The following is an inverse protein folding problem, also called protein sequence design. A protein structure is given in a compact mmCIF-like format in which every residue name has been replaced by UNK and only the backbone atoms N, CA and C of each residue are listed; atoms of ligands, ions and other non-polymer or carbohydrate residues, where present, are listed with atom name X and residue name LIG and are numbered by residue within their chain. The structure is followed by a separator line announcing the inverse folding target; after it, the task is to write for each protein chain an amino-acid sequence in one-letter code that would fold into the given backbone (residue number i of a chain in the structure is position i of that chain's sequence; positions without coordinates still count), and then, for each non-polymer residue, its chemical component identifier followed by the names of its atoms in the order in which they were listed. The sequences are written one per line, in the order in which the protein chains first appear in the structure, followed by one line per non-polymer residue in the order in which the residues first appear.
data_IF_581486654497
#
_entry.id   IF_581486654497
#
_cell.length_a   1.000
_cell.length_b   1.000
_cell.length_c   1.000
_cell.angle_alpha   90.00
_cell.angle_beta   90.00
_cell.angle_gamma   90.00
#
_symmetry.space_group_name_H-M   'P 1'
#
loop_
_entity.id
_entity.type
_entity.pdbx_description
1 polymer ?
#
# COMPACT_ATOMS: atom_id res chain seq x y z
N UNK A 1 2.96 8.60 -7.28
CA UNK A 1 3.88 9.17 -7.98
C UNK A 1 5.30 8.55 -8.37
N UNK A 2 5.62 7.58 -7.20
CA UNK A 2 6.70 6.71 -7.52
C UNK A 2 6.94 5.85 -8.67
N UNK A 3 5.88 5.99 -9.29
CA UNK A 3 5.39 5.02 -11.12
C UNK A 3 6.09 5.37 -11.69
N UNK A 4 5.80 6.79 -11.84
CA UNK A 4 6.38 7.72 -12.52
C UNK A 4 8.05 8.15 -13.18
N UNK A 5 8.63 7.66 -11.66
CA UNK A 5 9.95 8.37 -11.65
C UNK A 5 10.50 7.01 -11.79
N UNK A 6 9.65 5.76 -11.53
CA UNK A 6 10.75 4.23 -12.40
C UNK A 6 9.94 4.38 -13.71
N UNK A 7 9.00 4.49 -14.23
CA UNK A 7 8.92 4.50 -15.72
C UNK A 7 7.68 3.22 -15.54
N UNK A 8 6.89 2.70 -14.69
CA UNK A 8 6.31 1.95 -14.00
C UNK A 8 5.00 2.67 -15.03
N UNK A 9 3.97 1.53 -15.06
CA UNK A 9 2.68 1.57 -15.43
C UNK A 9 1.73 1.66 -14.52
N UNK A 10 1.04 2.97 -14.73
CA UNK A 10 0.17 3.56 -13.21
C UNK A 10 -1.25 2.49 -13.33
N UNK A 11 -2.23 2.43 -12.04
CA UNK A 11 -3.32 1.91 -12.53
C UNK A 11 -2.91 0.26 -11.53
N UNK A 12 -4.15 -0.26 -11.78
CA UNK A 12 -4.17 -1.81 -11.58
C UNK A 12 -3.56 -2.64 -12.27
N UNK A 13 -2.23 -3.01 -12.05
CA UNK A 13 -1.17 -3.36 -12.87
C UNK A 13 -0.39 -5.04 -12.68
N UNK A 14 0.03 -5.98 -12.93
CA UNK A 14 0.70 -7.17 -12.80
C UNK A 14 1.45 -7.45 -11.54
N UNK A 15 2.48 -6.41 -11.82
CA UNK A 15 3.39 -6.44 -10.85
C UNK A 15 3.78 -4.67 -11.07
N UNK A 16 2.76 -4.29 -9.75
CA UNK A 16 3.35 -3.15 -8.85
C UNK A 16 4.29 -2.75 -8.46
N UNK A 17 5.15 -3.75 -7.55
CA UNK A 17 6.22 -3.38 -6.71
C UNK A 17 7.43 -3.26 -7.65
N UNK A 18 8.38 -1.92 -7.59
CA UNK A 18 9.55 -1.22 -7.99
C UNK A 18 10.58 -2.57 -7.73
N UNK A 19 10.39 -3.11 -6.00
CA UNK A 19 11.72 -3.87 -5.69
C UNK A 19 11.77 -5.12 -5.63
N UNK A 20 10.30 -5.71 -6.09
CA UNK A 20 10.30 -7.16 -6.31
C UNK A 20 8.92 -7.79 -7.54
N UNK A 21 8.52 -8.73 -7.73
CA UNK A 21 7.72 -9.25 -8.60
C UNK A 21 6.62 -9.85 -7.93
N UNK A 22 6.02 -9.17 -7.20
CA UNK A 22 4.91 -9.45 -6.40
C UNK A 22 3.45 -9.27 -7.30
N UNK A 23 3.09 -10.56 -7.64
CA UNK A 23 2.19 -10.25 -8.54
C UNK A 23 0.53 -10.11 -8.45
N UNK A 24 0.12 -9.00 -8.33
CA UNK A 24 -1.28 -8.45 -7.75
C UNK A 24 -2.63 -9.46 -8.65
N UNK A 25 -2.42 -10.11 -8.75
CA UNK A 25 -3.37 -11.38 -9.69
C UNK A 25 -3.20 -12.38 -8.96
N UNK A 26 -1.83 -12.42 -8.26
CA UNK A 26 -2.15 -14.26 -7.60
C UNK A 26 -2.47 -14.39 -6.14
N UNK A 27 -3.99 -14.09 -5.96
CA UNK A 27 -5.08 -13.98 -4.93
C UNK A 27 -4.80 -15.29 -3.60
N UNK A 28 -4.26 -16.06 -4.19
CA UNK A 28 -4.04 -17.33 -3.68
C UNK A 28 -2.61 -17.66 -2.94
N UNK A 29 -2.01 -16.75 -3.48
CA UNK A 29 -0.31 -16.67 -3.13
C UNK A 29 -0.32 -15.41 -2.14
N UNK A 30 -0.97 -14.42 -2.33
CA UNK A 30 -0.41 -13.10 -1.31
C UNK A 30 -0.29 -13.51 -0.13
N UNK A 31 -0.98 -14.49 0.47
CA UNK A 31 -1.12 -14.57 2.04
C UNK A 31 -0.02 -15.91 2.81
N UNK A 32 0.17 -16.70 1.51
CA UNK A 32 1.09 -18.05 1.75
C UNK A 32 2.30 -17.72 1.55
N UNK A 33 2.90 -16.99 0.31
CA UNK A 33 4.15 -16.61 0.04
C UNK A 33 4.40 -15.39 0.20
N UNK A 34 5.82 -15.27 1.39
CA UNK A 34 6.50 -14.44 2.30
C UNK A 34 7.24 -13.84 0.98
N UNK A 35 8.23 -14.69 0.04
CA UNK A 35 9.54 -14.75 -0.43
C UNK A 35 8.99 -14.68 -2.24
N UNK A 36 8.64 -13.11 -2.31
CA UNK A 36 8.79 -13.44 -4.16
C UNK A 36 9.66 -12.50 -4.81
N UNK A 37 9.84 -12.89 -5.91
CA UNK A 37 11.75 -13.10 -6.68
C UNK A 37 11.80 -11.44 -6.55
N UNK A 38 13.21 -11.39 -6.28
CA UNK A 38 13.44 -9.62 -6.71
C UNK A 38 13.14 -9.26 -8.46
N UNK A 39 13.40 -8.01 -8.62
CA UNK A 39 13.08 -7.27 -9.63
C UNK A 39 14.34 -6.98 -9.95
N UNK A 40 14.81 -7.84 -11.14
CA UNK A 40 16.42 -7.07 -11.09
C UNK A 40 16.59 -5.87 -12.14
N UNK A 41 15.77 -5.69 -12.84
CA UNK A 41 16.15 -4.19 -13.89
C UNK A 41 14.92 -4.11 -14.24
N UNK A 42 14.54 -2.51 -14.70
CA UNK A 42 13.62 -1.92 -15.37
C UNK A 42 13.63 -1.32 -16.88
N UNK A 43 13.55 -2.78 -17.44
CA UNK A 43 13.46 -2.59 -18.77
C UNK A 43 12.51 -2.20 -19.47
N UNK A 44 12.00 -1.17 -20.23
CA UNK A 44 10.40 -1.16 -20.89
C UNK A 44 10.50 -2.42 -20.85
N UNK A 45 9.01 -2.61 -21.64
CA UNK A 45 7.84 -3.45 -22.21
C UNK A 45 7.69 -4.66 -21.17
N UNK A 46 8.83 -5.21 -20.07
CA UNK A 46 9.08 -5.73 -19.03
C UNK A 46 8.28 -5.92 -17.84
N UNK A 47 7.44 -6.68 -17.60
CA UNK A 47 6.42 -6.65 -16.47
C UNK A 47 6.42 -5.49 -15.97
N UNK A 48 5.87 -4.27 -16.54
CA UNK A 48 4.51 -3.24 -16.09
C UNK A 48 5.82 -2.32 -16.23
N UNK A 49 6.80 -2.63 -17.09
CA UNK A 49 7.86 -1.03 -17.09
C UNK A 49 7.38 -0.37 -18.87
N UNK A 50 7.00 0.56 -18.53
CA UNK A 50 6.70 1.34 -20.01
C UNK A 50 7.77 2.44 -20.47
N UNK A 51 8.46 3.60 -19.65
CA UNK A 51 9.50 3.83 -19.56
C UNK A 51 10.72 3.82 -19.01
N UNK A 52 11.90 4.17 -19.63
CA UNK A 52 13.01 4.33 -18.56
C UNK A 52 12.61 5.19 -17.30
N UNK A 53 13.57 4.72 -16.07
CA UNK A 53 13.55 5.27 -14.95
C UNK A 53 14.07 6.84 -15.21
N UNK A 54 13.58 7.75 -14.44
CA UNK A 54 14.31 9.12 -13.91
C UNK A 54 15.29 9.37 -13.11
N UNK A 55 14.71 8.65 -12.33
CA UNK A 55 15.93 8.44 -10.81
C UNK A 55 16.19 6.40 -10.51
N UNK A 56 17.32 6.47 -9.80
CA UNK A 56 17.91 5.03 -9.81
C UNK A 56 16.86 4.69 -8.25
N UNK A 57 16.79 3.63 -8.55
CA UNK A 57 16.50 2.31 -7.73
C UNK A 57 16.59 2.29 -6.63
N UNK A 58 17.82 2.53 -6.19
CA UNK A 58 18.32 3.05 -4.85
C UNK A 58 18.31 4.34 -4.16
N UNK A 59 17.98 5.21 -4.80
CA UNK A 59 17.72 6.74 -4.77
C UNK A 59 15.98 7.09 -3.97
N UNK A 60 14.89 6.05 -4.38
CA UNK A 60 13.52 6.25 -3.72
C UNK A 60 13.62 5.38 -2.59
N UNK A 61 12.91 7.27 -1.66
CA UNK A 61 12.61 6.66 -0.19
C UNK A 61 11.14 6.53 -0.26
N UNK A 62 10.91 5.46 0.53
CA UNK A 62 9.84 5.32 0.76
C UNK A 62 9.10 6.18 1.98
N UNK A 63 8.35 7.23 1.95
CA UNK A 63 7.47 8.04 2.91
C UNK A 63 6.73 7.37 4.05
N UNK A 64 7.87 6.91 5.07
CA UNK A 64 7.37 5.77 6.26
C UNK A 64 5.14 6.38 6.50
N UNK A 65 5.30 7.93 6.34
CA UNK A 65 4.03 8.38 6.39
C UNK A 65 2.77 7.53 5.79
N UNK A 66 3.04 7.75 4.28
CA UNK A 66 2.41 7.34 3.11
C UNK A 66 1.44 6.27 3.67
N UNK A 67 2.60 5.21 3.71
CA UNK A 67 2.75 3.38 3.95
C UNK A 67 1.73 3.26 5.56
N UNK A 68 1.99 3.91 6.26
CA UNK A 68 1.24 4.11 7.58
C UNK A 68 -0.04 4.08 7.61
N UNK A 69 -0.52 5.08 6.63
CA UNK A 69 -1.89 6.19 6.22
C UNK A 69 -2.80 4.99 5.38
N UNK A 70 -1.98 4.73 4.44
CA UNK A 70 -2.40 3.15 3.28
C UNK A 70 -2.91 1.62 3.93
N UNK A 71 -1.89 1.30 4.72
CA UNK A 71 -2.54 0.38 5.81
C UNK A 71 -3.33 0.78 6.80
N UNK A 72 -3.55 1.67 7.34
CA UNK A 72 -4.46 1.75 8.39
C UNK A 72 -6.03 1.78 7.58
N UNK A 73 -5.75 2.65 6.26
CA UNK A 73 -7.04 3.02 5.29
C UNK A 73 -7.55 1.12 5.08
N UNK A 74 -6.86 0.42 4.78
CA UNK A 74 -7.18 -0.85 4.36
C UNK A 74 -7.70 -1.42 6.27
N UNK A 75 -6.68 -1.80 6.71
CA UNK A 75 -7.34 -2.28 8.35
C UNK A 75 -9.00 -2.08 7.99
N UNK A 76 -9.20 -0.47 8.23
CA UNK A 76 -10.41 0.10 8.71
C UNK A 76 -11.67 -1.07 7.94
N UNK A 77 -11.48 -0.61 6.51
CA UNK A 77 -12.02 -1.23 5.56
C UNK A 77 -12.37 -2.39 5.33
N UNK A 78 -11.77 -3.12 6.04
CA UNK A 78 -11.66 -4.38 6.56
C UNK A 78 -12.10 -5.39 7.60
N UNK A 79 -12.35 -4.56 8.50
CA UNK A 79 -13.10 -4.34 9.79
C UNK A 79 -15.33 -4.93 9.44
N UNK A 80 -15.33 -5.72 10.22
CA UNK A 80 -17.02 -5.45 10.25
C UNK A 80 -17.61 -4.78 11.22
N UNK A 81 -18.66 -3.71 10.18
CA UNK A 81 -19.08 -2.71 10.71
C UNK A 81 -20.10 -3.00 11.84
N UNK A 82 -20.64 -4.26 12.13
CA UNK A 82 -21.23 -4.67 13.58
C UNK A 82 -20.69 -5.00 14.51
N UNK A 83 -19.16 -5.48 14.08
CA UNK A 83 -18.46 -5.77 14.85
C UNK A 83 -17.49 -4.76 16.65
N UNK A 84 -17.72 -5.03 17.66
CA UNK A 84 -16.77 -4.38 18.62
C UNK A 84 -15.27 -3.80 18.03
N UNK A 85 -14.78 -4.21 17.50
CA UNK A 85 -13.56 -3.34 17.00
C UNK A 85 -13.69 -2.04 16.39
N UNK A 86 -15.05 -2.10 15.39
CA UNK A 86 -15.51 -1.31 14.67
C UNK A 86 -16.48 0.12 15.63
N UNK A 87 -16.86 -0.74 16.81
CA UNK A 87 -17.40 0.59 17.71
C UNK A 87 -16.38 0.89 18.67
N UNK A 88 -15.12 0.54 18.94
CA UNK A 88 -14.15 1.11 19.47
C UNK A 88 -13.26 1.75 18.51
N UNK A 89 -13.30 1.88 17.00
CA UNK A 89 -12.98 2.94 15.98
C UNK A 89 -13.66 4.14 16.34
N UNK A 90 -14.94 3.91 16.07
CA UNK A 90 -16.42 4.71 16.28
C UNK A 90 -16.05 5.51 17.56
N UNK A 91 -15.30 5.93 18.13
CA UNK A 91 -14.88 7.03 19.14
C UNK A 91 -14.60 8.31 18.18
N UNK A 92 -14.08 7.87 16.83
CA UNK A 92 -13.87 9.00 15.31
C UNK A 92 -15.16 8.85 14.84
N UNK A 93 -14.98 10.68 14.39
CA UNK A 93 -16.52 10.85 13.61
C UNK A 93 -16.94 9.61 12.35
N UNK A 94 -17.96 9.38 12.52
CA UNK A 94 -18.14 8.55 11.39
C UNK A 94 -17.98 8.72 10.09
N UNK A 95 -18.09 9.46 9.66
CA UNK A 95 -17.90 10.32 8.30
C UNK A 95 -16.25 10.03 8.02
N UNK A 96 -15.58 10.13 8.60
CA UNK A 96 -14.37 9.65 8.55
C UNK A 96 -14.02 8.49 8.38
N UNK A 97 -14.83 8.06 9.26
CA UNK A 97 -14.66 6.31 8.96
C UNK A 97 -15.18 5.79 8.34
N UNK A 98 -16.29 6.20 6.94
CA UNK A 98 -16.88 5.62 6.31
C UNK A 98 -15.50 6.38 4.63
N UNK A 99 -15.40 7.50 4.67
CA UNK A 99 -14.35 7.97 4.14
C UNK A 99 -12.64 7.28 4.08
N UNK A 100 -12.85 6.31 5.40
CA UNK A 100 -11.14 5.87 5.77
C UNK A 100 -10.25 6.56 5.60
N UNK A 101 -10.59 8.25 6.17
CA UNK A 101 -9.29 8.77 6.11
C UNK A 101 -9.15 9.52 7.21
N UNK A 102 -7.68 9.22 7.83
CA UNK A 102 -7.12 9.11 8.90
C UNK A 102 -6.25 10.35 8.66
N UNK A 103 -6.06 10.84 9.93
CA UNK A 103 -4.96 11.59 9.76
C UNK A 103 -3.52 10.97 10.67
N UNK A 104 -2.08 11.60 11.26
CA UNK A 104 -1.42 11.16 11.71
C UNK A 104 -1.91 11.07 13.48
N UNK A 105 -2.20 12.21 14.08
CA UNK A 105 -2.40 12.23 15.43
C UNK A 105 -3.45 11.17 15.84
N UNK A 106 -4.86 10.81 14.89
CA UNK A 106 -5.88 10.19 14.75
C UNK A 106 -5.30 8.45 14.79
N UNK A 107 -4.34 8.02 14.02
CA UNK A 107 -3.43 6.53 13.91
C UNK A 107 -2.57 6.86 15.67
N UNK A 108 -2.08 7.77 15.87
CA UNK A 108 -1.67 7.28 16.92
C UNK A 108 -2.45 7.31 18.25
N UNK A 109 -3.76 7.69 18.60
CA UNK A 109 -4.46 7.68 19.32
C UNK A 109 -5.20 6.23 19.20
N UNK A 110 -5.44 5.76 18.27
CA UNK A 110 -5.75 4.18 17.69
C UNK A 110 -5.00 3.34 18.13
N UNK A 111 -3.60 3.82 17.63
CA UNK A 111 -2.43 2.90 18.13
C UNK A 111 -1.40 3.12 19.56
N UNK A 112 -2.53 3.61 20.37
CA UNK A 112 -2.22 3.80 21.61
C UNK A 112 -2.22 2.27 22.39
N UNK A 113 -1.18 1.13 22.69
CA UNK A 113 -1.60 0.04 23.53
C UNK A 113 -1.95 0.99 25.14
N UNK A 114 -2.64 0.30 25.79
CA UNK A 114 -2.73 0.69 27.16
C UNK A 114 -1.53 0.93 28.05
#
# INVERSE_FOLDING_TARGET
MVNILLGQQSGYTKFPCFICLWDSRAKQEHWVRRNWPLRENMKPEKQNIVQNSLVARDKIILPPLHIKLGIMNQFVKSLDEDGNCFSYICQLTMEKIKASIFDGPQIRQLTKDT
#
